data_IF_940981334467
#
_entry.id   IF_940981334467
#
_cell.length_a   1.000
_cell.length_b   1.000
_cell.length_c   1.000
_cell.angle_alpha   90.00
_cell.angle_beta   90.00
_cell.angle_gamma   90.00
#
_symmetry.space_group_name_H-M   'P 1'
#
loop_
_entity.id
_entity.type
_entity.pdbx_description
1 polymer ?
#
# COMPACT_ATOMS: atom_id res chain seq x y z
N UNK A 1 6.99 1.76 16.12
CA UNK A 1 7.81 1.82 14.94
C UNK A 1 9.46 0.93 14.88
N UNK A 2 10.12 1.87 15.82
CA UNK A 2 11.74 1.92 16.51
C UNK A 2 12.11 0.49 16.78
N UNK A 3 11.18 -0.54 17.35
CA UNK A 3 11.55 -1.64 18.01
C UNK A 3 11.53 -2.64 16.70
N UNK A 4 10.45 -2.55 15.54
CA UNK A 4 10.73 -3.52 14.44
C UNK A 4 11.90 -3.25 13.89
N UNK A 5 12.65 -1.96 13.48
CA UNK A 5 13.56 -1.69 12.83
C UNK A 5 14.56 -1.95 13.48
N UNK A 6 15.12 -2.22 15.04
CA UNK A 6 15.85 -2.17 15.71
C UNK A 6 16.18 -4.27 15.61
N UNK A 7 15.26 -4.50 15.75
CA UNK A 7 15.10 -6.40 15.41
C UNK A 7 16.13 -6.57 13.94
N UNK A 8 15.36 -5.97 12.84
CA UNK A 8 15.36 -6.45 11.75
C UNK A 8 16.53 -6.19 11.44
N UNK A 9 16.96 -4.55 11.75
CA UNK A 9 18.58 -4.35 11.69
C UNK A 9 19.41 -5.33 12.29
N UNK A 10 19.06 -5.36 13.41
CA UNK A 10 20.53 -6.63 14.37
C UNK A 10 20.44 -8.16 13.66
N UNK A 11 18.82 -8.36 13.18
CA UNK A 11 18.94 -9.52 12.63
C UNK A 11 19.70 -9.75 11.16
N UNK A 12 19.34 -9.11 10.22
CA UNK A 12 20.17 -8.53 9.09
C UNK A 12 21.51 -8.41 9.23
N UNK A 13 21.64 -7.67 10.16
CA UNK A 13 23.58 -7.42 10.90
C UNK A 13 23.89 -8.90 10.77
N UNK A 14 23.34 -10.02 11.59
CA UNK A 14 23.67 -11.14 11.94
C UNK A 14 24.14 -11.86 10.52
N UNK A 15 23.17 -11.91 9.36
CA UNK A 15 22.89 -12.54 8.48
C UNK A 15 24.38 -12.38 7.35
N UNK A 16 24.30 -10.85 7.51
CA UNK A 16 25.52 -10.43 6.40
C UNK A 16 26.67 -10.45 7.30
N UNK A 17 26.81 -10.64 9.00
CA UNK A 17 28.47 -11.29 9.15
C UNK A 17 28.75 -12.78 8.45
N UNK A 18 27.96 -13.30 7.95
CA UNK A 18 28.47 -14.50 7.44
C UNK A 18 28.62 -14.84 5.85
N UNK A 19 28.55 -13.43 5.01
CA UNK A 19 28.31 -13.09 3.56
C UNK A 19 29.71 -11.95 3.79
N UNK A 20 30.77 -12.13 3.45
CA UNK A 20 31.67 -11.54 3.27
C UNK A 20 31.49 -10.69 1.86
N UNK A 21 31.01 -11.09 1.15
CA UNK A 21 31.51 -10.80 -0.52
C UNK A 21 30.13 -8.55 -0.71
N UNK A 22 29.49 -8.66 0.24
CA UNK A 22 28.46 -7.83 -0.21
C UNK A 22 28.98 -6.65 1.04
N UNK A 23 28.23 -5.41 0.90
CA UNK A 23 28.83 -3.89 1.82
C UNK A 23 27.38 -4.48 2.36
N UNK A 24 27.19 -3.96 4.10
CA UNK A 24 26.53 -4.02 4.66
C UNK A 24 25.61 -3.38 4.74
N UNK A 25 23.94 -3.48 4.84
CA UNK A 25 23.06 -3.03 4.76
C UNK A 25 23.05 -1.85 5.76
N UNK A 26 23.40 -0.37 5.81
CA UNK A 26 22.62 0.66 6.64
C UNK A 26 21.73 0.98 7.06
N UNK A 27 21.16 1.55 8.52
CA UNK A 27 20.00 2.02 8.86
C UNK A 27 19.18 2.54 7.88
N UNK A 28 19.15 3.96 7.54
CA UNK A 28 18.95 4.52 6.84
C UNK A 28 18.52 3.99 5.21
N UNK A 29 19.57 3.43 4.50
CA UNK A 29 19.01 2.41 3.75
C UNK A 29 17.88 1.24 4.19
N UNK A 30 17.77 0.79 4.86
CA UNK A 30 16.57 -0.33 5.47
C UNK A 30 15.68 0.07 5.48
N UNK A 31 15.47 1.29 6.07
CA UNK A 31 14.38 2.43 6.25
C UNK A 31 14.05 3.17 4.83
N UNK A 32 14.58 3.19 3.88
CA UNK A 32 14.26 3.45 2.79
C UNK A 32 13.88 2.21 1.84
N UNK A 33 14.00 1.17 1.98
CA UNK A 33 13.61 0.08 1.41
C UNK A 33 12.62 -0.33 2.42
N UNK A 34 12.33 -0.13 3.58
CA UNK A 34 11.04 -0.61 4.17
C UNK A 34 10.06 0.54 3.91
N UNK A 35 10.20 2.11 3.93
CA UNK A 35 9.28 3.09 3.09
C UNK A 35 8.25 2.46 1.73
N UNK A 36 9.61 2.44 0.87
CA UNK A 36 8.94 1.71 -0.35
C UNK A 36 8.67 0.62 -0.70
N UNK A 37 8.48 -0.70 0.10
CA UNK A 37 8.30 -2.19 -0.38
C UNK A 37 6.42 -1.65 0.69
N UNK A 38 6.69 -1.02 2.01
CA UNK A 38 5.72 -1.60 2.88
C UNK A 38 4.62 0.25 2.87
N UNK A 39 4.89 1.21 2.71
CA UNK A 39 4.43 2.15 2.75
C UNK A 39 3.89 2.46 1.63
N UNK A 40 4.44 2.69 0.16
CA UNK A 40 4.50 2.70 -1.09
C UNK A 40 2.96 1.71 -1.47
N UNK A 41 2.89 0.42 -1.37
CA UNK A 41 1.62 -0.15 -1.61
C UNK A 41 0.72 0.16 -1.07
N UNK A 42 0.89 0.79 0.51
CA UNK A 42 -0.39 0.68 1.59
C UNK A 42 -0.77 2.30 0.84
N UNK A 43 0.14 3.10 0.76
CA UNK A 43 -0.60 4.75 -0.07
C UNK A 43 -1.74 4.13 -1.15
N UNK A 44 -1.01 2.85 -2.09
CA UNK A 44 -1.13 3.23 -3.53
C UNK A 44 -3.00 2.21 -3.75
N UNK A 45 -2.97 1.00 -2.29
CA UNK A 45 -3.86 0.40 -1.80
C UNK A 45 -5.55 1.53 -1.41
N UNK A 46 -5.03 2.28 -0.65
CA UNK A 46 -5.96 3.84 -0.12
C UNK A 46 -6.28 4.08 -1.38
N UNK A 47 -5.53 4.96 -2.70
CA UNK A 47 -6.17 5.48 -3.73
C UNK A 47 -7.14 4.38 -4.42
N UNK A 48 -6.65 3.56 -4.54
CA UNK A 48 -7.58 2.39 -5.17
C UNK A 48 -8.75 2.17 -4.47
N UNK A 49 -9.37 1.92 -3.12
CA UNK A 49 -10.15 1.78 -2.43
C UNK A 49 -11.02 3.28 -2.51
N UNK A 50 -10.49 4.21 -2.78
CA UNK A 50 -10.74 5.65 -2.83
C UNK A 50 -11.61 5.53 -4.29
N UNK A 51 -10.60 5.08 -5.17
CA UNK A 51 -11.33 5.37 -6.63
C UNK A 51 -13.06 4.25 -6.61
N UNK A 52 -12.47 2.73 -5.74
CA UNK A 52 -13.71 1.93 -6.11
C UNK A 52 -14.62 2.56 -5.90
N UNK A 53 -14.92 3.08 -4.49
CA UNK A 53 -16.05 3.86 -3.57
C UNK A 53 -16.42 4.45 -4.78
N UNK A 54 -15.58 5.35 -4.64
CA UNK A 54 -16.40 6.66 -5.71
C UNK A 54 -16.99 6.38 -7.02
N UNK A 55 -16.08 5.28 -8.21
CA UNK A 55 -16.80 4.52 -8.93
C UNK A 55 -18.31 3.87 -8.69
N UNK A 56 -18.36 2.88 -7.85
CA UNK A 56 -19.75 2.34 -7.37
C UNK A 56 -21.03 3.49 -6.86
N UNK A 57 -20.28 4.53 -6.23
CA UNK A 57 -21.29 5.35 -5.83
C UNK A 57 -22.13 5.63 -6.44
N UNK A 58 -20.94 6.48 -7.81
CA UNK A 58 -21.70 7.03 -9.09
C UNK A 58 -21.98 6.03 -9.73
N UNK A 59 -21.97 4.88 -10.27
CA UNK A 59 -22.78 3.76 -10.64
C UNK A 59 -24.23 3.43 -9.82
N UNK A 60 -24.43 3.34 -8.73
CA UNK A 60 -25.39 3.79 -7.97
C UNK A 60 -26.69 4.63 -8.17
N UNK A 61 -26.23 5.88 -8.64
CA UNK A 61 -27.17 7.13 -8.70
C UNK A 61 -26.86 6.67 -10.37
N UNK A 62 -26.48 6.53 -11.53
CA UNK A 62 -26.69 6.13 -12.56
C UNK A 62 -28.03 5.23 -12.71
N UNK A 63 -27.69 4.08 -11.84
CA UNK A 63 -28.98 3.18 -11.87
C UNK A 63 -29.94 3.60 -11.54
N UNK A 64 -30.14 4.30 -10.33
CA UNK A 64 -31.13 5.14 -9.98
C UNK A 64 -32.08 6.13 -10.73
N UNK A 65 -31.31 6.71 -11.58
CA UNK A 65 -31.34 7.85 -12.75
C UNK A 65 -32.02 6.85 -13.79
N UNK A 66 -31.50 5.78 -14.35
CA UNK A 66 -32.09 4.89 -15.34
C UNK A 66 -33.53 4.40 -14.58
N UNK A 67 -33.63 3.59 -13.55
CA UNK A 67 -34.16 2.89 -13.21
C UNK A 67 -35.72 4.00 -13.20
N UNK A 68 -35.91 5.09 -12.67
CA UNK A 68 -36.59 6.97 -12.56
C UNK A 68 -37.20 6.86 -13.62
N UNK A 69 -36.30 7.30 -14.69
CA UNK A 69 -36.81 7.19 -16.12
C UNK A 69 -37.42 6.44 -16.68
N UNK A 70 -37.04 4.71 -16.46
CA UNK A 70 -37.63 3.54 -17.04
C UNK A 70 -39.24 3.93 -16.46
N UNK A 71 -39.78 4.00 -15.41
CA UNK A 71 -40.77 3.91 -14.34
C UNK A 71 -41.59 5.75 -14.68
N UNK A 72 -41.00 6.31 -15.29
CA UNK A 72 -42.10 7.84 -15.74
C UNK A 72 -42.15 7.40 -17.17
N UNK A 73 -42.03 6.01 -17.87
CA UNK A 73 -42.07 5.84 -19.42
C UNK A 73 -43.18 4.92 -19.25
N UNK A 74 -43.59 4.45 -18.24
CA UNK A 74 -44.42 3.24 -18.29
C UNK A 74 -45.81 4.00 -17.27
#
# INVERSE_FOLDING_TARGET
>A
AHAFLAITTATQRHRERTNRHLIRLRVNEFRRLFCALVLTPLHAADRILDWTLWRRRHQKRAQQCHQNRRSQQQ
#
